data_IF_591914766307
#
_entry.id   IF_591914766307
#
_cell.length_a   1.000
_cell.length_b   1.000
_cell.length_c   1.000
_cell.angle_alpha   90.00
_cell.angle_beta   90.00
_cell.angle_gamma   90.00
#
_symmetry.space_group_name_H-M   'P 1'
#
loop_
_entity.id
_entity.type
_entity.pdbx_description
1 polymer ?
#
# COMPACT_ATOMS: atom_id res chain seq x y z
N UNK A 1 11.52 23.57 -6.94
CA UNK A 1 10.71 22.19 -6.86
C UNK A 1 11.70 21.37 -7.95
N UNK A 2 12.38 20.03 -6.91
CA UNK A 2 12.82 19.00 -7.97
C UNK A 2 11.59 18.41 -8.57
N UNK A 3 12.48 17.37 -9.82
CA UNK A 3 11.59 16.92 -10.73
C UNK A 3 10.93 15.49 -9.73
N UNK A 4 11.46 14.87 -8.79
CA UNK A 4 11.50 13.77 -8.11
C UNK A 4 9.86 14.03 -7.17
N UNK A 5 10.54 15.80 -6.40
CA UNK A 5 9.02 16.38 -5.78
C UNK A 5 7.99 16.10 -6.80
N UNK A 6 8.20 16.79 -7.87
CA UNK A 6 7.07 16.96 -8.86
C UNK A 6 6.22 15.94 -9.20
N UNK A 7 7.21 14.79 -8.97
CA UNK A 7 6.61 13.38 -9.47
C UNK A 7 5.79 12.58 -8.09
N UNK A 8 5.89 12.93 -7.04
CA UNK A 8 5.96 12.50 -5.60
C UNK A 8 4.31 12.73 -5.37
N UNK A 9 3.44 11.97 -4.71
CA UNK A 9 2.23 12.03 -4.62
C UNK A 9 1.62 11.01 -3.40
N UNK A 10 0.70 11.90 -2.85
CA UNK A 10 -0.17 10.68 -1.66
C UNK A 10 -1.36 9.69 -2.68
N UNK A 11 -1.57 8.67 -2.22
CA UNK A 11 -2.26 7.84 -2.53
C UNK A 11 -3.14 6.84 -1.60
N UNK A 12 -4.28 6.63 -1.57
CA UNK A 12 -5.00 5.41 -1.11
C UNK A 12 -4.22 4.55 -2.27
N UNK A 13 -4.14 3.09 -1.42
CA UNK A 13 -3.73 1.83 -2.21
C UNK A 13 -4.61 0.66 -1.43
N UNK A 14 -4.78 0.20 -2.65
CA UNK A 14 -5.59 -1.38 -2.86
C UNK A 14 -5.01 -2.54 -3.08
N UNK A 15 -5.34 -3.69 -3.17
CA UNK A 15 -4.42 -4.76 -3.73
C UNK A 15 -5.74 -6.12 -4.63
N UNK A 16 -5.74 -5.90 -5.97
CA UNK A 16 -7.24 -6.28 -6.47
C UNK A 16 -8.43 -5.53 -5.89
N UNK A 17 -8.65 -4.31 -5.64
CA UNK A 17 -9.41 -3.78 -4.91
C UNK A 17 -10.12 -4.01 -3.36
N UNK A 18 -9.02 -5.19 -3.15
CA UNK A 18 -9.33 -5.68 -1.56
C UNK A 18 -8.29 -4.75 -0.88
N UNK A 19 -8.74 -4.20 0.63
CA UNK A 19 -8.30 -3.53 1.16
C UNK A 19 -6.81 -4.35 1.98
N UNK A 20 -6.02 -3.90 1.76
CA UNK A 20 -4.80 -4.11 2.67
C UNK A 20 -4.81 -3.85 4.09
N UNK A 21 -3.96 -4.59 5.16
CA UNK A 21 -4.28 -4.97 6.71
C UNK A 21 -2.89 -5.33 6.40
N UNK A 22 -2.31 -5.01 7.47
CA UNK A 22 -0.96 -5.56 8.61
C UNK A 22 -1.35 -6.17 9.41
N UNK A 23 -0.76 -7.53 9.58
CA UNK A 23 -0.75 -8.62 10.53
C UNK A 23 0.12 -8.34 11.36
N UNK A 24 -0.10 -8.21 12.94
CA UNK A 24 0.42 -7.98 13.79
C UNK A 24 0.94 -9.48 14.94
N UNK A 25 0.54 -9.76 14.22
CA UNK A 25 0.71 -11.31 15.57
C UNK A 25 1.66 -12.24 15.31
N UNK A 26 2.64 -12.00 15.84
CA UNK A 26 3.97 -12.99 15.14
C UNK A 26 3.84 -13.72 16.54
N UNK A 27 3.38 -14.63 17.32
CA UNK A 27 3.59 -15.74 18.61
C UNK A 27 5.60 -15.52 19.14
N UNK A 28 6.11 -15.54 19.71
CA UNK A 28 7.39 -15.69 19.75
C UNK A 28 8.48 -15.06 19.12
N UNK A 29 9.34 -13.87 20.31
CA UNK A 29 10.77 -13.60 20.60
C UNK A 29 11.27 -13.20 19.64
N UNK A 30 10.70 -12.97 17.77
CA UNK A 30 11.72 -12.23 16.80
C UNK A 30 11.44 -11.07 16.58
N UNK A 31 12.30 -10.03 17.60
CA UNK A 31 12.23 -8.52 17.34
C UNK A 31 12.90 -8.41 15.80
N UNK A 32 11.59 -7.72 15.48
CA UNK A 32 11.68 -7.77 13.69
C UNK A 32 10.70 -8.08 12.73
N UNK A 33 10.19 -9.01 13.33
CA UNK A 33 9.09 -10.15 12.06
C UNK A 33 7.25 -9.67 11.93
N UNK A 34 7.40 -8.90 13.01
CA UNK A 34 5.33 -7.99 13.22
C UNK A 34 5.51 -7.25 12.06
N UNK A 35 4.47 -6.85 11.59
CA UNK A 35 3.73 -6.04 10.64
C UNK A 35 3.92 -6.19 9.80
N UNK A 36 3.58 -8.22 8.91
CA UNK A 36 3.79 -8.34 7.57
C UNK A 36 2.87 -7.30 6.72
N UNK A 37 2.76 -6.98 5.55
CA UNK A 37 1.39 -6.76 4.73
C UNK A 37 0.90 -8.01 4.18
N UNK A 38 -0.56 -7.98 4.49
CA UNK A 38 -1.47 -9.10 4.04
C UNK A 38 -2.58 -8.23 3.52
N UNK A 39 -3.59 -9.38 2.70
CA UNK A 39 -4.96 -8.83 2.26
C UNK A 39 -5.51 -9.38 3.38
N UNK A 40 -6.83 -8.56 3.44
CA UNK A 40 -8.12 -9.26 4.24
C UNK A 40 -9.00 -10.26 3.99
N UNK A 41 -8.03 -10.97 3.69
CA UNK A 41 -8.74 -12.92 3.40
C UNK A 41 -8.32 -12.96 4.63
N UNK A 42 -9.71 -14.49 5.26
CA UNK A 42 -9.44 -15.47 5.93
C UNK A 42 -9.00 -16.51 5.37
N UNK A 43 -8.30 -17.41 5.88
CA UNK A 43 -8.40 -18.94 5.58
C UNK A 43 -9.56 -19.49 5.88
N UNK A 44 -10.35 -20.36 5.22
CA UNK A 44 -11.96 -20.99 5.47
C UNK A 44 -11.13 -22.89 5.43
N UNK A 45 -10.74 -23.01 7.25
CA UNK A 45 -10.92 -24.76 7.07
C UNK A 45 -11.90 -25.62 6.67
N UNK A 46 -13.06 -24.74 6.42
CA UNK A 46 -14.23 -25.79 5.50
C UNK A 46 -13.90 -25.82 4.24
N UNK A 47 -13.50 -24.77 3.75
CA UNK A 47 -12.98 -24.97 1.93
C UNK A 47 -11.89 -25.26 1.97
N UNK A 48 -10.72 -25.20 2.53
CA UNK A 48 -9.43 -25.05 2.53
C UNK A 48 -8.81 -24.47 1.66
N UNK A 49 -9.25 -22.96 1.59
CA UNK A 49 -8.91 -21.84 0.58
C UNK A 49 -8.92 -20.44 0.78
N UNK A 50 -8.42 -19.48 0.46
CA UNK A 50 -8.51 -18.20 0.92
C UNK A 50 -10.14 -17.84 0.91
N UNK A 51 -10.77 -17.25 1.43
CA UNK A 51 -11.87 -16.47 1.37
C UNK A 51 -11.83 -15.38 1.50
N UNK A 52 -12.56 -14.50 0.94
CA UNK A 52 -12.72 -12.81 1.29
C UNK A 52 -13.51 -12.62 2.68
N UNK A 53 -12.77 -11.83 3.62
CA UNK A 53 -13.65 -11.81 4.95
C UNK A 53 -14.50 -10.37 4.21
N UNK A 54 -15.77 -10.89 4.35
CA UNK A 54 -17.03 -9.80 4.45
C UNK A 54 -16.75 -9.00 6.04
N UNK A 55 -16.57 -7.97 6.32
CA UNK A 55 -17.16 -7.23 7.05
C UNK A 55 -18.37 -6.57 6.59
N UNK A 56 -19.45 -6.97 6.97
CA UNK A 56 -20.58 -6.51 7.46
C UNK A 56 -20.54 -5.07 7.76
N UNK A 57 -20.83 -4.38 6.74
CA UNK A 57 -20.37 -2.93 7.01
C UNK A 57 -22.15 -2.09 7.48
N UNK A 58 -22.04 -1.55 9.00
CA UNK A 58 -23.82 -1.14 9.37
C UNK A 58 -23.69 0.49 8.78
N UNK A 59 -24.49 0.61 7.57
CA UNK A 59 -24.47 1.66 7.13
C UNK A 59 -24.92 2.91 8.03
N UNK A 60 -25.08 3.16 9.66
CA UNK A 60 -25.51 3.83 9.99
C UNK A 60 -24.42 4.29 10.97
N UNK A 61 -23.11 4.22 10.89
CA UNK A 61 -22.00 4.33 11.71
C UNK A 61 -21.06 5.34 10.95
N UNK A 62 -20.91 6.50 10.81
CA UNK A 62 -19.96 7.12 10.22
C UNK A 62 -18.41 6.01 10.96
N UNK A 63 -17.90 5.52 9.83
CA UNK A 63 -16.98 4.31 9.26
C UNK A 63 -15.71 4.97 8.84
N UNK A 64 -14.77 5.19 9.54
CA UNK A 64 -13.40 5.65 9.16
C UNK A 64 -12.71 5.00 8.01
N UNK A 65 -11.97 5.05 7.20
CA UNK A 65 -11.68 4.75 6.09
C UNK A 65 -10.89 3.56 6.69
N UNK A 66 -10.85 2.27 5.79
CA UNK A 66 -10.09 1.17 6.47
C UNK A 66 -9.01 1.31 4.87
N UNK A 67 -8.43 1.56 4.29
CA UNK A 67 -8.09 1.99 3.35
C UNK A 67 -6.60 2.45 3.75
N UNK A 68 -5.71 1.80 3.40
CA UNK A 68 -4.32 2.40 3.59
C UNK A 68 -3.85 3.90 2.83
N UNK A 69 -3.90 4.96 3.17
CA UNK A 69 -2.81 5.82 2.96
C UNK A 69 -0.96 6.01 2.75
N UNK A 70 -0.36 5.93 1.87
CA UNK A 70 0.99 5.87 1.26
C UNK A 70 1.64 7.70 0.41
N UNK A 71 2.57 7.78 0.94
CA UNK A 71 3.26 8.96 0.39
C UNK A 71 4.57 8.24 -0.84
N UNK A 72 3.91 8.39 -2.14
CA UNK A 72 4.90 7.85 -2.86
C UNK A 72 6.12 8.53 -3.59
N UNK A 73 7.10 8.84 -2.68
CA UNK A 73 8.23 9.80 -2.66
C UNK A 73 9.07 9.05 -4.01
N UNK A 74 9.34 9.99 -4.73
CA UNK A 74 9.90 9.79 -6.49
C UNK A 74 11.50 9.90 -5.95
N UNK A 75 12.25 8.95 -7.00
CA UNK A 75 13.40 9.57 -7.23
C UNK A 75 13.90 9.09 -8.27
N UNK A 76 13.99 9.70 -9.54
CA UNK A 76 14.11 9.51 -10.78
C UNK A 76 13.04 8.63 -11.47
N UNK A 77 12.96 7.54 -11.40
CA UNK A 77 12.73 6.57 -12.16
C UNK A 77 11.43 5.59 -11.06
N UNK A 78 11.89 5.65 -9.78
CA UNK A 78 11.34 4.50 -8.51
C UNK A 78 10.71 5.65 -7.36
N UNK A 79 10.14 4.93 -6.34
CA UNK A 79 9.24 5.27 -5.21
C UNK A 79 10.26 4.39 -4.00
N UNK A 80 10.12 5.22 -3.07
CA UNK A 80 10.15 4.74 -1.71
C UNK A 80 8.49 5.05 -1.27
N UNK A 81 7.60 4.20 -0.82
CA UNK A 81 6.36 4.26 -0.32
C UNK A 81 6.31 4.29 1.65
N UNK A 82 6.31 5.55 1.50
CA UNK A 82 5.91 5.97 2.78
C UNK A 82 4.64 5.73 3.51
N UNK A 83 4.21 4.85 4.66
CA UNK A 83 2.99 4.91 5.14
C UNK A 83 2.64 6.27 5.97
N UNK A 84 1.68 6.54 5.52
CA UNK A 84 0.68 7.84 6.32
C UNK A 84 -0.55 7.74 7.19
N UNK A 85 -0.82 6.12 7.39
CA UNK A 85 -1.79 5.64 7.97
C UNK A 85 -1.30 5.58 9.97
N UNK A 86 -2.15 5.72 10.76
CA UNK A 86 -1.70 6.10 11.84
C UNK A 86 -1.00 5.23 12.55
N UNK A 87 -1.80 3.83 12.71
CA UNK A 87 -0.92 2.66 12.96
C UNK A 87 0.27 2.36 13.06
N UNK A 88 1.04 3.04 11.26
CA UNK A 88 2.22 2.61 10.92
C UNK A 88 3.26 3.89 10.35
N UNK A 89 2.82 5.46 10.66
CA UNK A 89 3.26 6.52 10.64
C UNK A 89 4.38 6.26 10.53
N UNK A 90 5.13 6.54 9.32
CA UNK A 90 6.35 7.18 9.25
C UNK A 90 7.80 5.80 8.44
N UNK A 91 6.52 4.36 8.76
CA UNK A 91 7.29 3.32 7.87
C UNK A 91 7.40 3.49 6.71
N UNK A 92 8.19 2.19 6.14
CA UNK A 92 8.13 2.51 4.18
C UNK A 92 7.17 0.79 4.36
N UNK A 93 6.78 0.72 2.92
CA UNK A 93 6.60 -0.89 2.62
C UNK A 93 8.19 -1.26 2.11
N UNK A 94 8.35 -1.97 2.70
CA UNK A 94 9.51 -2.61 2.78
C UNK A 94 10.05 -4.09 2.94
N UNK A 95 10.81 -4.49 2.49
CA UNK A 95 11.43 -6.23 2.58
C UNK A 95 11.61 -6.50 4.12
N UNK A 96 11.28 -7.62 4.57
CA UNK A 96 12.13 -8.32 5.92
C UNK A 96 13.00 -9.13 5.38
N UNK A 97 14.28 -9.92 6.53
CA UNK A 97 14.71 -10.54 5.77
C UNK A 97 14.52 -12.08 5.20
N UNK A 98 13.15 -12.56 5.16
CA UNK A 98 12.37 -13.27 4.24
C UNK A 98 12.08 -13.00 3.34
N UNK A 99 12.07 -11.76 2.62
CA UNK A 99 11.68 -11.16 1.30
C UNK A 99 9.84 -11.15 1.39
N UNK A 100 9.35 -11.04 2.22
CA UNK A 100 8.18 -10.37 2.76
C UNK A 100 8.10 -8.86 3.27
N UNK A 101 6.95 -8.69 2.15
CA UNK A 101 6.44 -6.98 2.21
C UNK A 101 6.10 -6.63 3.75
N UNK A 102 6.03 -5.34 4.47
CA UNK A 102 5.57 -5.07 5.70
C UNK A 102 6.00 -3.66 6.03
N UNK A 103 5.22 -3.17 7.03
CA UNK A 103 5.46 -2.04 7.68
C UNK A 103 7.46 -1.83 8.01
N UNK A 104 7.95 -2.32 7.80
CA UNK A 104 9.56 -1.91 8.42
C UNK A 104 10.15 -0.54 7.95
N UNK A 105 11.16 -0.16 8.79
CA UNK A 105 12.40 0.92 8.74
C UNK A 105 12.86 0.94 6.78
N UNK A 106 13.16 1.79 6.11
CA UNK A 106 13.65 1.88 5.07
C UNK A 106 14.71 1.41 5.29
N UNK A 107 14.94 0.43 3.99
CA UNK A 107 16.50 -0.06 4.17
C UNK A 107 16.53 0.19 2.00
N UNK A 108 17.99 -0.12 1.88
CA UNK A 108 18.49 0.24 0.76
C UNK A 108 17.62 -0.45 -0.77
N UNK A 109 17.97 0.02 -2.10
CA UNK A 109 16.97 -0.22 -3.05
C UNK A 109 16.29 -1.23 -3.60
N UNK A 110 17.25 -2.90 -2.75
CA UNK A 110 16.54 -4.09 -3.14
C UNK A 110 15.29 -4.21 -1.95
N UNK A 111 15.01 -3.36 -0.86
CA UNK A 111 13.95 -3.61 0.36
C UNK A 111 12.83 -2.87 0.17
N UNK A 112 13.24 -1.38 -0.19
CA UNK A 112 12.29 -0.32 -0.21
C UNK A 112 11.98 1.00 -1.10
N UNK A 113 12.79 0.12 -2.59
CA UNK A 113 12.30 1.18 -3.57
C UNK A 113 11.76 0.42 -4.54
N UNK A 114 10.70 0.92 -5.07
CA UNK A 114 9.92 0.48 -5.99
C UNK A 114 10.18 1.27 -7.43
N UNK A 115 9.40 0.27 -8.52
CA UNK A 115 9.04 0.85 -9.59
C UNK A 115 7.48 0.72 -9.82
N UNK A 116 7.00 1.55 -10.56
CA UNK A 116 5.44 1.33 -10.76
C UNK A 116 5.39 1.20 -12.49
N UNK A 117 4.37 -0.17 -12.55
CA UNK A 117 4.47 -0.62 -13.66
C UNK A 117 3.25 -0.24 -14.56
N UNK A 118 3.02 -0.20 -15.90
CA UNK A 118 1.73 -0.11 -16.00
C UNK A 118 1.13 -1.93 -16.58
N UNK A 119 -0.35 -1.85 -16.91
CA UNK A 119 -0.22 -3.44 -17.40
C UNK A 119 0.81 -3.85 -18.78
N UNK A 120 1.29 -3.19 -19.24
CA UNK A 120 1.93 -3.53 -20.39
C UNK A 120 3.67 -3.80 -19.74
N UNK A 121 3.56 -3.79 -18.64
CA UNK A 121 5.07 -3.66 -17.44
C UNK A 121 6.25 -2.64 -17.86
N UNK A 122 5.68 -1.99 -18.46
CA UNK A 122 6.45 -0.46 -18.81
C UNK A 122 6.56 0.24 -17.26
N UNK A 123 7.94 0.52 -17.47
CA UNK A 123 8.07 1.85 -15.92
C UNK A 123 7.26 2.88 -16.29
N UNK A 124 6.38 3.45 -15.05
CA UNK A 124 5.90 4.36 -15.12
C UNK A 124 5.87 5.34 -14.06
N UNK A 125 5.56 6.81 -14.13
CA UNK A 125 5.81 7.52 -12.93
C UNK A 125 4.60 8.69 -12.98
N UNK A 126 4.39 9.17 -12.10
CA UNK A 126 3.12 10.46 -11.76
C UNK A 126 2.82 11.04 -12.92
N UNK A 127 3.67 11.17 -14.14
CA UNK A 127 3.97 11.89 -15.67
C UNK A 127 2.57 11.04 -16.47
N UNK A 128 2.83 10.17 -16.26
CA UNK A 128 2.31 9.00 -16.78
C UNK A 128 0.84 8.75 -16.66
N UNK A 129 0.43 8.82 -14.84
CA UNK A 129 -1.04 8.88 -14.71
C UNK A 129 -1.81 10.26 -14.45
N UNK A 130 -2.78 10.02 -15.37
CA UNK A 130 -3.50 11.11 -15.76
C UNK A 130 -4.45 11.52 -15.12
N UNK A 131 -5.06 10.22 -14.74
CA UNK A 131 -6.71 10.40 -13.75
C UNK A 131 -5.95 10.02 -12.47
N UNK A 132 -7.10 10.25 -11.24
CA UNK A 132 -6.63 9.73 -10.29
C UNK A 132 -6.99 8.51 -9.35
N UNK A 133 -7.61 7.72 -10.36
CA UNK A 133 -7.53 6.14 -9.88
C UNK A 133 -6.52 5.50 -11.04
N UNK A 134 -5.36 4.39 -10.84
CA UNK A 134 -4.72 4.07 -11.71
C UNK A 134 -4.60 2.66 -10.93
N UNK A 135 -4.50 1.71 -12.06
CA UNK A 135 -4.10 0.13 -11.55
C UNK A 135 -2.67 0.07 -11.94
N UNK A 136 -1.49 -0.88 -10.77
CA UNK A 136 -0.43 -0.21 -11.27
C UNK A 136 -0.02 -2.04 -11.19
N UNK A 137 1.35 -2.19 -11.49
CA UNK A 137 2.24 -3.45 -10.65
C UNK A 137 3.05 -2.72 -9.38
N UNK A 138 3.70 -3.17 -8.86
CA UNK A 138 4.76 -3.05 -7.81
C UNK A 138 6.02 -3.72 -8.23
N UNK A 139 7.15 -3.28 -8.77
CA UNK A 139 8.57 -4.26 -9.00
C UNK A 139 9.05 -3.47 -7.75
N UNK A 140 10.13 -4.53 -7.53
CA UNK A 140 11.36 -4.06 -6.35
C UNK A 140 12.03 -3.99 -7.36
N UNK A 141 13.32 -2.72 -6.54
CA UNK A 141 13.74 -2.33 -8.19
C UNK A 141 14.59 -3.11 -8.89
N UNK A 142 15.50 -3.63 -7.88
CA UNK A 142 16.56 -4.40 -8.68
C UNK A 142 16.14 -6.05 -8.45
N UNK A 143 14.39 -6.37 -8.38
CA UNK A 143 14.47 -8.15 -8.33
C UNK A 143 12.84 -8.08 -8.92
N UNK A 144 12.40 -8.33 -8.81
CA UNK A 144 10.95 -8.86 -9.80
C UNK A 144 9.55 -8.14 -9.27
N UNK A 145 8.88 -8.01 -9.73
CA UNK A 145 6.83 -8.02 -9.59
C UNK A 145 6.87 -8.28 -8.17
N UNK A 146 5.96 -8.06 -7.43
CA UNK A 146 5.25 -8.08 -6.54
C UNK A 146 4.03 -9.23 -6.44
N UNK A 147 4.35 -9.98 -5.87
CA UNK A 147 3.64 -11.14 -5.93
C UNK A 147 2.58 -12.05 -4.84
N UNK A 148 1.75 -12.24 -5.13
CA UNK A 148 0.89 -12.80 -3.54
C UNK A 148 1.06 -13.98 -3.17
N UNK A 149 1.64 -14.37 -2.17
CA UNK A 149 1.63 -15.78 -1.72
C UNK A 149 0.95 -16.18 -0.85
N UNK A 150 0.52 -17.43 -0.15
CA UNK A 150 -0.31 -18.43 0.74
C UNK A 150 1.19 -18.80 1.78
N UNK A 151 1.15 -18.00 3.09
CA UNK A 151 2.20 -18.27 3.93
C UNK A 151 1.56 -19.30 4.84
N UNK A 152 1.90 -20.74 4.12
CA UNK A 152 1.42 -22.00 5.02
C UNK A 152 0.92 -22.13 6.72
N UNK A 153 1.87 -21.96 6.95
CA UNK A 153 2.68 -21.98 8.03
C UNK A 153 1.26 -20.69 9.25
N UNK A 154 0.61 -19.86 8.71
CA UNK A 154 0.44 -18.72 8.90
C UNK A 154 -1.46 -18.34 8.56
N UNK A 155 -1.37 -19.60 7.36
CA UNK A 155 -2.57 -19.50 6.59
C UNK A 155 -3.29 -18.10 6.24
N UNK A 156 -2.18 -17.04 5.62
CA UNK A 156 -2.54 -15.74 5.41
C UNK A 156 -1.81 -15.73 4.24
N UNK A 157 -2.26 -14.72 2.97
CA UNK A 157 -1.70 -14.10 2.19
C UNK A 157 -1.20 -12.74 2.88
N UNK A 158 0.62 -13.26 2.06
CA UNK A 158 1.44 -12.03 1.91
C UNK A 158 2.07 -11.58 0.75
N UNK A 159 2.66 -10.70 0.74
CA UNK A 159 3.31 -10.52 -0.40
C UNK A 159 5.15 -10.48 -0.51
N UNK A 160 5.33 -10.89 -1.59
CA UNK A 160 7.16 -10.94 -1.95
C UNK A 160 7.24 -11.16 -3.49
N UNK A 161 8.69 -10.87 -3.31
CA UNK A 161 8.97 -10.77 -5.04
C UNK A 161 9.44 -11.94 -5.75
N UNK A 162 9.40 -12.94 -4.58
CA UNK A 162 10.11 -14.17 -5.00
C UNK A 162 9.14 -15.28 -5.57
N UNK A 163 7.63 -15.39 -4.92
CA UNK A 163 7.02 -16.47 -5.10
C UNK A 163 5.70 -16.26 -5.54
N UNK A 164 4.86 -16.84 -5.84
CA UNK A 164 3.24 -16.40 -5.89
C UNK A 164 2.80 -16.03 -7.44
N UNK A 165 1.80 -15.56 -7.52
CA UNK A 165 1.03 -14.73 -8.38
C UNK A 165 1.28 -13.41 -8.31
N UNK A 166 1.49 -12.85 -9.74
CA UNK A 166 1.62 -11.48 -9.60
C UNK A 166 0.24 -10.61 -9.47
N UNK A 167 0.32 -9.28 -8.89
CA UNK A 167 -0.75 -8.88 -8.09
C UNK A 167 -1.10 -7.47 -8.48
N UNK A 168 -2.21 -7.13 -8.92
CA UNK A 168 -2.34 -5.01 -9.03
C UNK A 168 -2.79 -4.66 -7.76
N UNK A 169 -2.12 -3.59 -8.30
CA UNK A 169 -2.45 -2.43 -6.46
C UNK A 169 -3.21 -1.21 -7.42
N UNK A 170 -4.58 -0.79 -7.05
CA UNK A 170 -5.12 0.02 -7.23
C UNK A 170 -4.60 1.19 -6.37
N UNK A 171 -4.41 2.41 -6.84
CA UNK A 171 -3.89 3.78 -6.43
C UNK A 171 -5.72 4.62 -6.69
N UNK A 172 -5.88 4.93 -5.55
CA UNK A 172 -6.61 6.46 -5.75
C UNK A 172 -5.44 7.36 -4.64
N UNK A 173 -5.38 8.19 -5.98
CA UNK A 173 -4.45 9.94 -5.81
C UNK A 173 -5.08 10.69 -5.03
N UNK A 174 -4.80 11.40 -4.12
CA UNK A 174 -5.52 12.50 -3.04
C UNK A 174 -4.75 13.90 -3.42
N UNK A 175 -3.27 13.54 -3.26
CA UNK A 175 -2.91 14.78 -3.68
C UNK A 175 -1.36 14.45 -5.03
N UNK A 176 -1.49 15.13 -5.85
CA UNK A 176 0.05 15.08 -6.69
C UNK A 176 1.28 16.27 -6.57
N UNK A 177 2.12 16.30 -7.08
CA UNK A 177 3.11 17.21 -6.70
C UNK A 177 3.73 17.24 -4.75
N UNK A 178 3.27 16.00 -4.06
CA UNK A 178 3.25 16.45 -3.10
C UNK A 178 4.60 16.71 -2.21
N UNK A 179 4.40 17.55 -1.45
CA UNK A 179 5.62 17.97 -0.75
C UNK A 179 6.37 16.68 0.26
N UNK A 180 7.90 16.69 0.56
CA UNK A 180 7.90 15.57 1.40
C UNK A 180 7.53 16.26 3.08
N UNK A 181 6.62 15.33 3.37
CA UNK A 181 6.15 15.44 4.74
C UNK A 181 7.14 15.37 5.93
N UNK A 182 7.89 15.94 6.61
CA UNK A 182 8.30 15.30 7.83
C UNK A 182 7.79 15.87 8.77
N UNK A 183 6.42 15.88 8.64
CA UNK A 183 5.23 16.06 10.32
C UNK A 183 5.12 14.49 10.52
N UNK A 184 4.46 14.57 12.28
CA UNK A 184 4.22 13.49 12.78
C UNK A 184 2.96 13.33 12.65
N UNK A 185 2.05 13.77 12.02
CA UNK A 185 0.47 14.06 11.49
C UNK A 185 0.12 13.00 10.38
N UNK A 186 -0.92 11.98 11.05
CA UNK A 186 -1.69 11.00 10.23
C UNK A 186 -1.92 12.05 9.40
N UNK A 187 -2.22 10.84 7.98
CA UNK A 187 -3.25 11.45 6.69
C UNK A 187 -4.18 11.68 7.13
N UNK A 188 -5.12 12.62 7.13
CA UNK A 188 -6.63 12.28 7.75
C UNK A 188 -7.28 11.48 7.38
N UNK A 189 -7.94 10.65 7.78
CA UNK A 189 -8.63 9.58 7.76
C UNK A 189 -10.51 9.62 7.61
N UNK A 190 -10.90 10.82 7.61
CA UNK A 190 -12.17 11.76 7.48
C UNK A 190 -11.63 12.15 5.89
N UNK A 191 -12.85 11.94 4.94
CA UNK A 191 -13.21 12.72 4.07
C UNK A 191 -14.19 13.88 4.72
N UNK A 192 -13.59 14.99 4.98
CA UNK A 192 -14.75 16.26 5.25
C UNK A 192 -15.56 16.13 4.57
N UNK A 193 -16.92 16.27 4.53
CA UNK A 193 -17.77 16.90 3.37
C UNK A 193 -17.83 17.72 2.82
N UNK A 194 -17.69 17.69 1.18
CA UNK A 194 -17.23 19.38 0.41
C UNK A 194 -18.52 20.19 0.65
N UNK A 195 -18.39 21.29 1.74
CA UNK A 195 -19.09 22.38 1.02
C UNK A 195 -19.71 22.22 0.11
N UNK A 196 -20.75 21.91 -0.04
CA UNK A 196 -21.67 22.35 -1.03
C UNK A 196 -21.51 23.74 -1.33
N UNK A 197 -20.80 24.50 -1.68
CA UNK A 197 -21.05 25.95 -2.35
C UNK A 197 -22.72 25.98 -2.58
N UNK A 198 -23.48 26.14 -1.61
CA UNK A 198 -24.19 26.90 -2.10
C UNK A 198 -24.71 28.04 -2.87
N UNK A 199 -24.01 27.95 -3.62
CA UNK A 199 -24.28 28.82 -4.73
C UNK A 199 -25.66 29.35 -4.65
N UNK A 200 -25.90 30.94 -3.82
CA UNK A 200 -26.90 31.79 -3.25
C UNK A 200 -27.14 32.43 -4.61
N UNK A 201 -28.00 32.85 -5.59
CA UNK A 201 -28.68 33.34 -5.90
C UNK A 201 -30.01 33.11 -7.67
#
# INVERSE_FOLDING_TARGET
MSTDQKRSFIARIRCDDTPMKFFEQMLGNSAGQGNLLTTSHRYSNLSQRMVRAHRTYDRTVRHRSSEMVVYFRCYDDYYNIQIRSEAYLGKYFSKNPHGLLGAFAGAGGNTTSFNLLNMDHDIITLDDLKKDKATVYLKARNADIIKRHVVENLKLYAYTDQVGEPVTFTLKILERDAPYQTGSTPYPLFIEPRIQDDDEM
#
